data_IF_082778768111
#
_entry.id   IF_082778768111
#
_cell.length_a   1.000
_cell.length_b   1.000
_cell.length_c   1.000
_cell.angle_alpha   90.00
_cell.angle_beta   90.00
_cell.angle_gamma   90.00
#
_symmetry.space_group_name_H-M   'P 1'
#
loop_
_entity.id
_entity.type
_entity.pdbx_description
1 polymer ?
#
# COMPACT_ATOMS: atom_id res chain seq x y z
N UNK A 1 -9.80 12.85 19.69
CA UNK A 1 -8.63 12.40 19.43
C UNK A 1 -9.14 11.24 18.58
N UNK A 2 -8.53 11.37 17.31
CA UNK A 2 -8.28 10.46 16.41
C UNK A 2 -6.94 9.56 16.58
N UNK A 3 -7.89 8.60 16.83
CA UNK A 3 -6.02 7.61 16.86
C UNK A 3 -5.87 6.30 15.39
N UNK A 4 -4.89 6.40 15.07
CA UNK A 4 -4.56 5.15 13.88
C UNK A 4 -4.69 4.15 14.45
N UNK A 5 -5.55 3.14 13.59
CA UNK A 5 -5.32 1.88 13.44
C UNK A 5 -4.16 1.31 13.71
N UNK A 6 -3.84 0.00 14.50
CA UNK A 6 -2.89 -1.02 14.43
C UNK A 6 -2.14 -1.44 13.18
N UNK A 7 -3.09 -1.63 12.34
CA UNK A 7 -2.53 -1.72 10.85
C UNK A 7 -1.58 -0.61 10.61
N UNK A 8 -2.63 0.37 10.58
CA UNK A 8 -1.85 1.51 9.60
C UNK A 8 -0.38 2.30 10.64
N UNK A 9 -0.56 1.74 11.72
CA UNK A 9 0.55 2.27 12.67
C UNK A 9 1.87 1.47 12.06
N UNK A 10 1.90 0.10 12.11
CA UNK A 10 2.94 -0.73 11.45
C UNK A 10 2.77 -0.37 9.73
N UNK A 11 1.91 0.13 9.39
CA UNK A 11 2.11 0.36 7.78
C UNK A 11 3.46 1.96 7.88
N UNK A 12 3.38 2.23 8.41
CA UNK A 12 3.70 3.98 8.53
C UNK A 12 4.89 3.25 9.42
N UNK A 13 5.33 2.55 10.50
CA UNK A 13 6.38 2.43 10.80
C UNK A 13 7.43 1.99 9.35
N UNK A 14 6.93 1.23 9.02
CA UNK A 14 7.76 0.16 8.05
C UNK A 14 7.94 1.15 6.92
N UNK A 15 7.00 1.87 6.09
CA UNK A 15 7.46 3.06 5.32
C UNK A 15 8.35 3.76 5.89
N UNK A 16 8.39 4.58 6.76
CA UNK A 16 9.70 4.88 7.60
C UNK A 16 10.63 4.73 7.24
N UNK A 17 10.78 3.64 7.33
CA UNK A 17 12.06 2.83 7.04
C UNK A 17 12.76 2.30 5.80
N UNK A 18 11.32 2.83 4.84
CA UNK A 18 11.99 2.09 3.31
C UNK A 18 10.74 3.54 2.31
N UNK A 19 11.28 4.63 2.44
CA UNK A 19 10.69 5.58 1.97
C UNK A 19 10.65 5.86 0.75
N UNK A 20 11.24 5.27 0.14
CA UNK A 20 12.12 5.27 -1.42
C UNK A 20 11.54 4.48 -2.18
N UNK A 21 10.74 2.76 -1.61
CA UNK A 21 9.93 1.62 -1.80
C UNK A 21 8.38 2.02 -2.02
N UNK A 22 7.76 1.61 -3.00
CA UNK A 22 5.99 1.72 -3.06
C UNK A 22 6.13 0.27 -2.26
N UNK A 23 4.93 0.35 -0.98
CA UNK A 23 5.08 -0.45 -0.18
C UNK A 23 4.09 -1.12 -0.08
N UNK A 24 3.57 -2.10 -0.71
CA UNK A 24 2.73 -3.68 -0.60
C UNK A 24 2.41 -4.08 0.44
N UNK A 25 1.03 -4.22 1.10
CA UNK A 25 0.87 -3.99 2.50
C UNK A 25 0.00 -5.39 2.19
N UNK A 26 0.65 -6.37 2.64
CA UNK A 26 -0.48 -8.00 2.38
C UNK A 26 -1.56 -7.46 3.41
N UNK A 27 -2.84 -7.81 2.95
CA UNK A 27 -3.82 -7.66 3.88
C UNK A 27 -5.30 -8.65 3.04
N UNK A 28 -5.44 -9.73 3.78
CA UNK A 28 -6.32 -10.58 3.22
C UNK A 28 -5.47 -11.18 2.09
N UNK A 29 -6.87 -10.68 1.04
CA UNK A 29 -6.60 -11.39 -0.50
C UNK A 29 -6.00 -10.22 -1.46
N UNK A 30 -5.58 -9.21 -0.76
CA UNK A 30 -4.77 -8.25 -1.73
C UNK A 30 -3.54 -7.77 -0.89
N UNK A 31 -2.63 -7.28 -1.64
CA UNK A 31 -1.64 -6.26 -1.40
C UNK A 31 -2.36 -4.42 -1.76
N UNK A 32 -2.25 -3.93 -0.40
CA UNK A 32 -3.00 -2.72 -0.54
C UNK A 32 -1.51 -1.22 -0.54
N UNK A 33 -2.07 -0.34 -1.06
CA UNK A 33 -0.99 0.68 -0.68
C UNK A 33 -1.68 1.92 -0.40
N UNK A 34 -0.85 2.91 0.09
CA UNK A 34 -1.73 3.81 0.79
C UNK A 34 -0.88 5.27 0.42
N UNK A 35 -1.59 6.04 1.09
CA UNK A 35 -0.87 8.07 0.83
C UNK A 35 -0.33 7.60 -0.36
N UNK A 36 0.86 8.21 -0.22
CA UNK A 36 1.27 9.02 -1.54
C UNK A 36 2.27 7.62 -2.55
N UNK A 37 1.84 6.58 -1.84
CA UNK A 37 2.18 5.23 -2.62
C UNK A 37 1.15 4.87 -3.54
N UNK A 38 -0.14 4.95 -2.71
CA UNK A 38 -1.58 4.53 -3.51
C UNK A 38 -1.57 5.46 -4.50
N UNK A 39 -1.12 7.05 -4.52
CA UNK A 39 -1.57 7.89 -5.43
C UNK A 39 -0.44 7.77 -6.92
N UNK A 40 0.67 7.05 -6.65
CA UNK A 40 1.39 7.06 -7.08
C UNK A 40 0.81 5.67 -7.72
N UNK A 41 0.99 4.82 -7.17
CA UNK A 41 0.51 3.44 -7.98
C UNK A 41 -0.50 2.79 -8.70
N UNK A 42 -1.48 3.99 -8.45
CA UNK A 42 -3.27 4.47 -8.74
C UNK A 42 -2.99 5.04 -10.10
N UNK A 43 -2.01 5.98 -10.34
CA UNK A 43 -1.48 6.83 -11.55
C UNK A 43 -1.08 5.57 -12.51
N UNK A 44 0.21 5.16 -12.20
CA UNK A 44 1.19 4.42 -12.75
C UNK A 44 0.62 3.00 -13.12
N UNK A 45 -0.24 2.17 -12.53
CA UNK A 45 -0.87 1.33 -12.89
C UNK A 45 -3.21 1.06 -12.97
N UNK A 46 -3.10 2.30 -13.11
CA UNK A 46 -4.28 2.88 -13.50
C UNK A 46 -5.54 1.76 -12.82
N UNK A 47 -5.25 2.26 -11.33
CA UNK A 47 -5.97 1.33 -10.57
C UNK A 47 -7.10 2.05 -9.77
N UNK A 48 -7.86 1.65 -9.38
CA UNK A 48 -8.93 2.53 -8.63
C UNK A 48 -8.18 2.87 -7.38
N UNK A 49 -8.39 4.11 -7.06
CA UNK A 49 -8.02 5.46 -5.81
C UNK A 49 -9.42 4.96 -5.51
N UNK A 50 -9.21 4.73 -3.95
CA UNK A 50 -10.64 4.73 -2.57
C UNK A 50 -9.94 5.22 -1.60
N UNK A 51 -10.19 4.98 -1.03
CA UNK A 51 -10.12 5.22 0.60
C UNK A 51 -10.46 4.64 1.69
N UNK A 52 -9.55 4.25 2.40
CA UNK A 52 -9.65 3.73 3.95
C UNK A 52 -10.04 3.90 5.11
N UNK A 53 -10.56 3.74 6.06
CA UNK A 53 -10.73 4.29 7.31
C UNK A 53 -9.95 3.67 7.97
N UNK A 54 -9.01 5.04 8.59
CA UNK A 54 -8.11 4.01 9.50
C UNK A 54 -7.62 4.96 10.75
N UNK A 55 -9.05 5.84 11.34
CA UNK A 55 -8.40 6.66 12.34
C UNK A 55 -8.42 7.85 12.26
N UNK A 56 -8.48 8.12 11.07
CA UNK A 56 -7.87 9.58 10.68
C UNK A 56 -9.53 9.85 10.13
N UNK A 57 -9.67 11.49 10.55
CA UNK A 57 -10.87 12.40 10.29
C UNK A 57 -11.14 12.11 8.92
N UNK A 58 -10.08 12.06 7.90
CA UNK A 58 -10.44 11.63 6.90
C UNK A 58 -10.06 10.21 6.12
N UNK A 59 -10.20 9.95 5.09
CA UNK A 59 -10.21 8.16 4.82
C UNK A 59 -8.82 8.28 4.21
N UNK A 60 -7.75 7.11 4.11
CA UNK A 60 -6.01 7.46 4.14
C UNK A 60 -6.71 7.05 2.53
N UNK A 61 -6.36 7.78 1.24
CA UNK A 61 -5.80 6.92 0.10
C UNK A 61 -5.30 5.36 -0.14
N UNK A 62 -5.81 4.96 -0.89
CA UNK A 62 -5.79 3.99 -0.58
C UNK A 62 -5.82 3.05 -2.41
N UNK A 63 -5.44 1.68 -2.80
CA UNK A 63 -5.73 1.22 -3.84
C UNK A 63 -4.90 -0.16 -3.60
N UNK A 64 -4.87 -1.05 -4.39
CA UNK A 64 -5.25 -2.82 -4.36
C UNK A 64 -4.81 -3.43 -5.17
N UNK A 65 -3.80 -4.53 -4.73
CA UNK A 65 -3.89 -5.13 -6.12
C UNK A 65 -4.13 -6.79 -5.58
N UNK A 66 -4.98 -7.46 -6.76
CA UNK A 66 -5.19 -9.29 -5.61
C UNK A 66 -3.99 -9.71 -5.45
N UNK A 67 -3.91 -10.57 -4.75
CA UNK A 67 -2.61 -11.11 -4.13
C UNK A 67 -2.40 -11.83 -5.06
N UNK A 68 -3.49 -12.79 -6.14
CA UNK A 68 -2.98 -13.57 -6.87
C UNK A 68 -2.42 -13.42 -8.07
N UNK A 69 -2.26 -12.04 -8.22
CA UNK A 69 -1.72 -10.82 -9.44
C UNK A 69 -0.96 -9.80 -9.26
N UNK A 70 -0.57 -9.77 -7.85
CA UNK A 70 0.76 -8.82 -7.95
C UNK A 70 1.60 -8.55 -8.59
N UNK A 71 2.12 -9.90 -9.09
CA UNK A 71 3.21 -10.09 -9.72
C UNK A 71 3.71 -9.26 -10.84
N UNK A 72 2.84 -9.16 -11.46
CA UNK A 72 2.61 -8.34 -13.00
C UNK A 72 2.28 -6.50 -12.72
N UNK A 73 1.96 -6.16 -11.39
CA UNK A 73 2.06 -5.23 -11.28
C UNK A 73 3.09 -4.52 -10.56
N UNK A 74 3.87 -5.34 -9.78
CA UNK A 74 5.18 -5.51 -9.63
C UNK A 74 6.08 -4.67 -10.33
N UNK A 75 6.34 -6.09 -11.40
CA UNK A 75 7.04 -6.05 -12.73
C UNK A 75 6.79 -4.49 -13.24
N UNK A 76 5.70 -4.06 -13.91
CA UNK A 76 4.95 -2.96 -14.75
C UNK A 76 6.03 -1.30 -13.83
N UNK A 77 6.01 -1.48 -12.43
CA UNK A 77 6.56 -0.47 -11.85
C UNK A 77 7.76 -0.87 -11.44
N UNK A 78 8.59 -1.87 -11.23
CA UNK A 78 9.95 -1.82 -11.66
C UNK A 78 10.53 -1.73 -12.62
N UNK A 79 9.94 -1.91 -14.09
CA UNK A 79 10.04 -1.48 -15.56
C UNK A 79 10.20 0.26 -15.54
N UNK A 80 9.25 0.67 -14.60
CA UNK A 80 8.83 2.22 -14.71
C UNK A 80 10.11 3.04 -13.97
N UNK A 81 10.72 2.03 -13.21
CA UNK A 81 12.22 2.42 -12.43
C UNK A 81 11.67 2.93 -10.63
N UNK A 82 10.57 2.02 -10.32
CA UNK A 82 10.71 2.25 -9.23
C UNK A 82 10.92 0.86 -8.23
N UNK A 83 10.70 1.01 -7.18
CA UNK A 83 11.84 0.01 -5.95
C UNK A 83 10.29 -0.34 -5.42
N UNK A 84 9.97 -1.69 -5.51
CA UNK A 84 8.98 -2.66 -4.32
C UNK A 84 9.21 -3.00 -3.49
N UNK A 85 8.70 -2.73 -2.21
CA UNK A 85 8.73 -3.90 -1.11
C UNK A 85 7.22 -4.73 -0.92
N UNK A 86 7.49 -5.88 -0.47
CA UNK A 86 6.27 -6.82 -0.32
C UNK A 86 6.19 -7.10 1.36
N UNK A 87 5.38 -6.73 1.81
CA UNK A 87 5.17 -6.79 3.34
C UNK A 87 4.03 -8.18 3.61
N UNK A 88 4.15 -8.98 3.88
CA UNK A 88 3.07 -9.88 4.63
C UNK A 88 3.20 -9.73 6.04
N UNK A 89 2.07 -9.97 7.05
CA UNK A 89 1.94 -9.88 8.12
C UNK A 89 2.37 -11.38 8.67
N UNK A 90 2.99 -11.67 9.56
CA UNK A 90 3.05 -12.93 10.09
C UNK A 90 1.71 -13.38 11.29
N UNK A 91 1.13 -12.16 11.08
CA UNK A 91 -0.23 -12.45 12.52
C UNK A 91 -1.17 -13.39 11.60
N UNK A 92 -0.63 -14.28 12.32
CA UNK A 92 -1.64 -15.81 11.87
C UNK A 92 -3.47 -15.42 12.47
#
# INVERSE_FOLDING_TARGET
>A
MAELSPMMQQYLEIKKQHKDEILFYRIGDFYEMFFEDALTASKELDLTLTGKQCGLEERAPMCGVPFHSYEGYVARLIAKGYNCLLYTSDAA
#
